data_IF_552030682445
#
_entry.id   IF_552030682445
#
_cell.length_a   1.000
_cell.length_b   1.000
_cell.length_c   1.000
_cell.angle_alpha   90.00
_cell.angle_beta   90.00
_cell.angle_gamma   90.00
#
_symmetry.space_group_name_H-M   'P 1'
#
loop_
_entity.id
_entity.type
_entity.pdbx_description
1 polymer ?
#
# COMPACT_ATOMS: atom_id res chain seq x y z
N UNK A 1 -5.64 -8.70 -10.65
CA UNK A 1 -4.79 -9.82 -9.94
C UNK A 1 -6.00 -10.72 -8.89
N UNK A 2 -6.25 -11.75 -9.24
CA UNK A 2 -7.15 -12.41 -8.04
C UNK A 2 -6.51 -13.10 -7.40
N UNK A 3 -6.66 -12.30 -6.22
CA UNK A 3 -6.03 -12.72 -5.25
C UNK A 3 -6.53 -13.51 -4.26
N UNK A 4 -6.98 -14.57 -2.91
CA UNK A 4 -7.78 -15.63 -1.78
C UNK A 4 -8.21 -13.97 -1.15
N UNK A 5 -9.63 -14.45 -1.05
CA UNK A 5 -10.29 -13.31 -0.50
C UNK A 5 -9.77 -12.38 0.95
N UNK A 6 -9.29 -13.42 1.78
CA UNK A 6 -8.30 -12.87 2.72
C UNK A 6 -7.25 -12.47 2.82
N UNK A 7 -6.49 -12.47 1.45
CA UNK A 7 -5.11 -11.72 1.12
C UNK A 7 -5.36 -9.94 0.73
N UNK A 8 -7.06 -10.23 0.00
CA UNK A 8 -7.78 -8.95 -0.89
C UNK A 8 -8.13 -7.86 0.66
N UNK A 9 -8.49 -8.97 1.32
CA UNK A 9 -9.23 -8.02 2.43
C UNK A 9 -7.81 -7.75 3.45
N UNK A 10 -6.93 -8.39 3.54
CA UNK A 10 -5.85 -7.79 4.56
C UNK A 10 -5.08 -7.00 3.70
N UNK A 11 -4.80 -6.60 2.15
CA UNK A 11 -4.58 -5.62 1.40
C UNK A 11 -5.23 -4.31 1.64
N UNK A 12 -6.96 -4.46 1.67
CA UNK A 12 -7.69 -3.37 1.40
C UNK A 12 -7.54 -2.82 2.59
N UNK A 13 -7.76 -3.34 4.12
CA UNK A 13 -7.21 -2.51 5.57
C UNK A 13 -6.18 -2.01 5.46
N UNK A 14 -4.88 -2.62 5.27
CA UNK A 14 -3.77 -1.83 5.12
C UNK A 14 -3.32 -0.47 3.96
N UNK A 15 -4.04 -0.59 3.26
CA UNK A 15 -4.14 0.21 2.04
C UNK A 15 -4.97 1.71 3.20
N UNK A 16 -6.16 1.27 3.52
CA UNK A 16 -6.62 2.71 4.21
C UNK A 16 -6.32 2.98 5.06
N UNK A 17 -5.12 2.55 5.79
CA UNK A 17 -4.16 3.05 7.17
C UNK A 17 -2.86 3.68 6.25
N UNK A 18 -2.55 3.40 5.65
CA UNK A 18 -1.24 4.14 4.88
C UNK A 18 -2.04 5.09 4.05
N UNK A 19 -2.50 5.23 2.78
CA UNK A 19 -3.74 6.20 2.63
C UNK A 19 -4.50 7.31 3.11
N UNK A 20 -4.22 7.17 4.85
CA UNK A 20 -4.86 8.10 5.54
C UNK A 20 -3.19 8.67 6.23
N UNK A 21 -2.97 8.35 6.55
CA UNK A 21 -1.43 8.77 6.86
C UNK A 21 -0.92 9.91 5.90
N UNK A 22 -0.82 9.23 4.19
CA UNK A 22 -0.78 9.94 2.81
C UNK A 22 -1.02 11.15 2.59
N UNK A 23 -2.66 11.10 3.11
CA UNK A 23 -3.37 11.90 2.94
C UNK A 23 -2.73 13.46 4.20
N UNK A 24 -2.63 13.04 5.26
CA UNK A 24 -2.56 14.00 6.22
C UNK A 24 -1.08 14.85 5.87
N UNK A 25 0.02 14.10 5.44
CA UNK A 25 1.32 14.20 5.32
C UNK A 25 1.48 15.29 3.61
N UNK A 26 0.81 14.63 3.28
CA UNK A 26 1.30 15.02 1.49
C UNK A 26 -0.04 15.83 1.38
N UNK A 27 -1.26 15.74 1.96
CA UNK A 27 -2.75 15.74 1.09
C UNK A 27 -3.20 15.31 -0.06
N UNK A 28 -2.97 14.66 -0.60
CA UNK A 28 -3.26 13.54 -1.40
C UNK A 28 -3.46 12.01 -1.23
N UNK A 29 -4.24 11.58 -1.76
CA UNK A 29 -4.73 10.33 -1.83
C UNK A 29 -3.46 9.07 -2.36
N UNK A 30 -3.43 8.10 -1.92
CA UNK A 30 -2.98 7.42 -2.45
C UNK A 30 -3.96 5.87 -3.54
N UNK A 31 -3.38 6.05 -4.85
CA UNK A 31 -3.54 5.59 -6.04
C UNK A 31 -3.44 3.39 -5.74
N UNK A 32 -4.51 3.01 -5.57
CA UNK A 32 -4.05 1.59 -5.43
C UNK A 32 -3.69 0.94 -6.14
N UNK A 33 -3.81 0.94 -7.36
CA UNK A 33 -2.64 0.20 -8.67
C UNK A 33 -1.74 1.32 -9.09
N UNK A 34 -1.43 2.06 -9.09
CA UNK A 34 -0.39 3.17 -9.23
C UNK A 34 0.56 3.19 -8.40
N UNK A 35 0.14 3.35 -7.13
CA UNK A 35 1.10 3.42 -5.67
C UNK A 35 1.32 2.01 -5.02
N UNK A 36 0.22 2.01 -4.32
CA UNK A 36 0.39 0.45 -3.19
C UNK A 36 0.38 -0.38 -3.26
N UNK A 37 -0.04 -1.13 -4.95
CA UNK A 37 0.07 -2.33 -5.28
C UNK A 37 1.74 -3.12 -5.74
N UNK A 38 1.89 -1.95 -6.57
CA UNK A 38 3.25 -1.89 -7.01
C UNK A 38 4.40 -1.48 -5.87
N UNK A 39 4.12 -0.88 -4.92
CA UNK A 39 4.50 -1.27 -3.34
C UNK A 39 4.42 -2.08 -2.82
N UNK A 40 3.66 -2.75 -2.75
CA UNK A 40 3.51 -4.06 -2.34
C UNK A 40 4.29 -5.21 -2.49
N UNK A 41 4.50 -5.24 -4.02
CA UNK A 41 5.24 -6.62 -5.03
C UNK A 41 6.82 -5.65 -4.83
N UNK A 42 7.06 -4.81 -4.53
CA UNK A 42 8.24 -4.27 -4.48
C UNK A 42 9.13 -5.04 -2.54
N UNK A 43 7.76 -4.51 -1.84
CA UNK A 43 8.58 -4.51 -0.48
C UNK A 43 8.42 -6.27 -0.43
N UNK A 44 7.72 -7.08 -0.82
CA UNK A 44 7.76 -8.26 -1.02
C UNK A 44 8.90 -9.05 -1.67
N UNK A 45 9.70 -8.42 -2.72
CA UNK A 45 10.63 -8.83 -3.65
C UNK A 45 11.72 -8.36 -2.60
N UNK A 46 12.17 -7.59 -2.36
CA UNK A 46 12.92 -6.91 -1.87
C UNK A 46 13.31 -6.73 -0.54
N UNK A 47 12.49 -7.26 0.53
CA UNK A 47 12.47 -7.47 1.80
C UNK A 47 12.23 -5.99 2.62
N UNK A 48 12.12 -4.34 2.00
CA UNK A 48 11.92 -3.37 2.29
C UNK A 48 10.85 -3.17 3.08
N UNK A 49 10.47 -2.35 3.89
CA UNK A 49 9.34 -2.12 4.75
C UNK A 49 8.60 -1.04 3.61
N UNK A 50 7.00 -1.09 3.49
CA UNK A 50 6.36 -0.68 2.58
C UNK A 50 5.86 0.95 2.96
N UNK A 51 6.28 1.34 3.80
CA UNK A 51 6.63 2.77 4.64
C UNK A 51 7.45 3.17 4.13
N UNK A 52 8.53 2.51 3.57
CA UNK A 52 10.29 3.64 3.55
C UNK A 52 9.66 3.28 1.71
N UNK A 53 8.90 2.37 1.52
CA UNK A 53 9.10 2.73 -0.29
C UNK A 53 8.40 3.54 -0.81
N UNK A 54 6.70 3.99 -0.08
CA UNK A 54 5.89 4.69 -0.08
C UNK A 54 6.00 6.43 0.43
N UNK A 55 7.71 6.42 0.75
CA UNK A 55 8.06 7.75 1.25
C UNK A 55 7.23 7.95 2.60
N UNK A 56 6.55 7.44 3.16
CA UNK A 56 5.50 7.53 4.42
C UNK A 56 6.09 7.90 6.05
#
# INVERSE_FOLDING_TARGET
MYLPESVRGDLDIRFDELNARHKRERGEALEKNRDYYPAVVQAGLTGEDLEDILDL
#
